data_IF_916933869984
#
_entry.id   IF_916933869984
#
_cell.length_a   1.000
_cell.length_b   1.000
_cell.length_c   1.000
_cell.angle_alpha   90.00
_cell.angle_beta   90.00
_cell.angle_gamma   90.00
#
_symmetry.space_group_name_H-M   'P 1'
#
loop_
_entity.id
_entity.type
_entity.pdbx_description
1 polymer ?
#
# COMPACT_ATOMS: atom_id res chain seq x y z
N UNK A 1 -22.47 42.03 58.32
CA UNK A 1 -21.78 40.29 57.96
C UNK A 1 -21.48 39.90 57.08
N UNK A 2 -20.36 39.72 56.73
CA UNK A 2 -20.05 38.80 55.57
C UNK A 2 -18.38 39.00 55.59
N UNK A 3 -18.12 37.56 55.34
CA UNK A 3 -17.06 37.37 55.67
C UNK A 3 -15.83 37.06 54.56
N UNK A 4 -14.42 37.67 54.46
CA UNK A 4 -13.38 37.36 53.83
C UNK A 4 -12.69 36.32 54.10
N UNK A 5 -13.09 35.51 53.20
CA UNK A 5 -12.47 34.19 52.98
C UNK A 5 -10.92 33.94 52.02
N UNK A 6 -9.75 34.18 52.63
CA UNK A 6 -8.74 33.45 51.80
C UNK A 6 -8.75 32.16 51.81
N UNK A 7 -8.63 31.64 50.31
CA UNK A 7 -8.49 30.05 49.98
C UNK A 7 -7.12 29.81 49.20
N UNK A 8 -5.77 30.02 49.78
CA UNK A 8 -5.00 29.60 48.40
C UNK A 8 -4.90 28.01 48.23
N UNK A 9 -6.22 28.07 47.16
CA UNK A 9 -6.18 26.40 47.15
C UNK A 9 -4.65 26.05 45.39
N UNK A 10 -3.96 25.25 46.29
CA UNK A 10 -2.37 24.89 45.86
C UNK A 10 -3.12 23.99 44.89
N UNK A 11 -2.65 24.00 43.55
CA UNK A 11 -2.79 22.93 42.10
C UNK A 11 -2.15 22.19 42.60
N UNK A 12 -2.77 20.67 43.32
CA UNK A 12 -1.82 19.26 43.41
C UNK A 12 -2.20 18.58 42.24
N UNK A 13 -2.84 18.74 40.66
CA UNK A 13 -2.39 17.87 40.11
C UNK A 13 -1.18 17.59 39.65
N UNK A 14 -0.71 16.06 40.64
CA UNK A 14 0.31 14.82 39.76
C UNK A 14 -0.42 14.51 38.62
N UNK A 15 0.42 15.10 37.64
CA UNK A 15 0.53 14.04 36.08
C UNK A 15 0.96 13.03 36.38
N UNK A 16 -0.13 12.27 36.30
CA UNK A 16 -0.06 10.52 36.17
C UNK A 16 0.87 10.33 35.26
N UNK A 17 2.06 9.67 35.55
CA UNK A 17 3.12 9.45 35.17
C UNK A 17 2.02 8.50 34.29
N UNK A 18 2.56 7.80 32.77
CA UNK A 18 2.29 7.71 31.32
C UNK A 18 3.22 6.19 31.92
N UNK A 19 3.13 5.03 31.73
CA UNK A 19 3.52 3.98 32.17
C UNK A 19 4.17 3.87 30.88
N UNK A 20 5.62 3.14 31.12
CA UNK A 20 6.83 3.20 29.97
C UNK A 20 6.40 2.57 28.95
N UNK A 21 5.33 1.61 29.51
CA UNK A 21 4.90 0.37 28.09
C UNK A 21 3.90 1.27 26.88
N UNK A 22 3.54 2.76 27.47
CA UNK A 22 2.85 3.75 26.35
C UNK A 22 3.58 4.33 25.51
N UNK A 23 5.05 4.83 26.22
CA UNK A 23 6.08 5.44 24.85
C UNK A 23 6.87 5.09 24.62
N UNK A 24 6.74 3.29 24.67
CA UNK A 24 7.54 3.13 23.22
C UNK A 24 6.58 1.97 22.40
N UNK A 25 5.95 3.10 21.51
CA UNK A 25 5.35 2.13 20.17
C UNK A 25 6.84 1.64 19.47
N UNK A 26 6.31 0.52 19.05
CA UNK A 26 6.99 -0.26 18.35
C UNK A 26 7.46 0.03 17.24
N UNK A 27 8.89 0.79 17.22
CA UNK A 27 9.11 1.56 15.82
C UNK A 27 9.23 0.15 14.48
N UNK A 28 8.19 -0.12 14.24
CA UNK A 28 8.52 -1.84 13.12
C UNK A 28 9.85 -1.20 12.28
N UNK A 29 10.81 -1.81 12.43
CA UNK A 29 11.74 -1.50 11.48
C UNK A 29 11.14 -1.48 10.21
N UNK A 30 11.24 -0.37 9.13
CA UNK A 30 11.18 -0.41 7.89
C UNK A 30 11.93 -1.61 7.25
N UNK A 31 11.72 -2.66 6.89
CA UNK A 31 12.09 -4.03 5.86
C UNK A 31 12.53 -3.03 5.00
N UNK A 32 13.29 -3.04 4.08
CA UNK A 32 12.92 -2.92 2.84
C UNK A 32 12.56 -4.24 2.16
N UNK A 33 11.31 -4.16 2.03
CA UNK A 33 10.51 -5.06 1.11
C UNK A 33 11.28 -5.32 -0.58
N UNK A 34 12.04 -6.10 -0.84
CA UNK A 34 12.89 -5.98 -1.93
C UNK A 34 11.77 -6.45 -2.99
N UNK A 35 10.99 -5.64 -3.86
CA UNK A 35 10.23 -6.11 -5.01
C UNK A 35 10.52 -7.18 -5.93
N UNK A 36 10.29 -8.76 -5.70
CA UNK A 36 10.28 -9.58 -6.26
C UNK A 36 9.85 -9.74 -7.59
N UNK A 37 9.17 -8.98 -8.08
CA UNK A 37 8.13 -8.96 -9.45
C UNK A 37 8.17 -7.67 -10.31
N UNK A 38 8.53 -7.69 -11.19
CA UNK A 38 7.99 -6.56 -12.38
C UNK A 38 6.73 -6.10 -12.66
N UNK A 39 5.98 -5.31 -12.35
CA UNK A 39 4.68 -5.04 -12.98
C UNK A 39 5.02 -4.88 -14.73
N UNK A 40 3.85 -5.62 -15.31
CA UNK A 40 4.00 -5.48 -17.37
C UNK A 40 3.34 -4.23 -17.13
N UNK A 41 2.34 -3.63 -16.71
CA UNK A 41 2.05 -2.62 -17.19
C UNK A 41 3.10 -0.99 -16.85
N UNK A 42 3.26 -1.24 -15.62
CA UNK A 42 3.94 0.46 -15.61
C UNK A 42 5.97 -0.43 -15.26
N UNK A 43 5.81 -1.23 -15.59
CA UNK A 43 7.64 -1.83 -15.31
C UNK A 43 8.53 -1.35 -14.08
N UNK A 44 7.40 -1.18 -13.54
CA UNK A 44 7.97 -0.86 -11.92
C UNK A 44 7.79 -2.51 -11.01
N UNK A 45 8.78 -1.97 -9.96
CA UNK A 45 8.81 -3.62 -9.45
C UNK A 45 7.14 -3.56 -7.80
N UNK A 46 6.60 -5.06 -7.82
CA UNK A 46 5.36 -4.74 -7.44
C UNK A 46 6.17 -5.21 -5.68
N UNK A 47 6.30 -3.87 -4.77
CA UNK A 47 6.74 -3.71 -3.62
C UNK A 47 5.20 -5.05 -2.23
N UNK A 48 4.07 -5.24 -2.83
CA UNK A 48 2.99 -5.78 -2.33
C UNK A 48 2.55 -6.42 -3.23
N UNK A 49 2.87 -7.83 -3.45
CA UNK A 49 2.71 -8.81 -4.52
C UNK A 49 1.35 -9.46 -3.38
N UNK A 50 0.85 -9.28 -2.28
CA UNK A 50 -0.46 -9.92 -1.77
C UNK A 50 -1.68 -8.70 -2.15
N UNK A 51 -1.57 -7.56 -2.69
CA UNK A 51 -2.06 -6.56 -3.72
C UNK A 51 -2.65 -6.63 -5.01
N UNK A 52 -1.42 -7.18 -5.52
CA UNK A 52 -1.30 -7.69 -7.21
C UNK A 52 -2.06 -8.13 -7.39
N UNK A 53 -3.09 -8.12 -8.77
CA UNK A 53 -3.76 -8.40 -9.81
C UNK A 53 -2.75 -9.45 -11.07
N UNK A 54 -3.41 -10.36 -11.39
CA UNK A 54 -3.24 -10.95 -12.36
C UNK A 54 -3.71 -10.23 -13.64
N UNK A 55 -3.13 -9.27 -14.35
CA UNK A 55 -4.14 -8.94 -15.29
C UNK A 55 -3.70 -9.84 -16.35
N UNK A 56 -5.19 -10.56 -17.14
CA UNK A 56 -4.73 -10.90 -18.16
C UNK A 56 -3.59 -12.34 -18.48
N UNK A 57 -3.19 -12.87 -17.01
CA UNK A 57 -2.17 -14.32 -17.39
C UNK A 57 -0.53 -13.31 -16.86
N UNK A 58 -0.14 -11.92 -17.25
CA UNK A 58 1.00 -11.38 -17.71
C UNK A 58 1.71 -11.53 -16.61
N UNK A 59 0.86 -11.77 -15.35
CA UNK A 59 1.86 -11.87 -13.93
C UNK A 59 1.60 -10.52 -12.96
N UNK A 60 2.28 -10.19 -11.77
CA UNK A 60 1.80 -9.72 -10.48
C UNK A 60 1.12 -7.84 -11.39
N UNK A 61 0.39 -7.50 -11.66
CA UNK A 61 0.49 -6.05 -12.15
C UNK A 61 0.07 -5.27 -10.75
N UNK A 62 0.24 -3.86 -10.59
CA UNK A 62 -0.20 -2.97 -9.63
C UNK A 62 -1.63 -2.88 -9.59
N UNK A 63 -2.65 -2.91 -8.64
CA UNK A 63 -3.68 -2.50 -8.84
C UNK A 63 -4.33 -1.12 -9.10
N UNK A 64 -3.20 -0.58 -9.01
CA UNK A 64 -3.91 1.20 -9.67
C UNK A 64 -3.52 0.76 -10.97
N UNK A 65 -2.79 0.41 -11.53
CA UNK A 65 -2.13 -0.17 -12.91
C UNK A 65 -3.48 -0.63 -13.63
N UNK A 66 -4.20 -1.62 -13.19
CA UNK A 66 -5.26 -2.10 -13.59
C UNK A 66 -5.95 -1.53 -13.59
N UNK A 67 -6.63 -0.77 -12.38
CA UNK A 67 -7.44 0.02 -12.50
C UNK A 67 -7.35 1.28 -14.22
N UNK A 68 -6.33 1.92 -14.14
CA UNK A 68 -5.81 2.38 -14.93
C UNK A 68 -5.82 1.91 -16.82
N UNK A 69 -5.90 0.68 -16.80
CA UNK A 69 -5.76 0.03 -17.88
C UNK A 69 -7.58 -0.15 -18.57
N UNK A 70 -7.79 -0.49 -17.55
CA UNK A 70 -9.26 -0.68 -17.82
C UNK A 70 -10.22 0.37 -17.62
N UNK A 71 -9.60 1.66 -17.14
CA UNK A 71 -11.01 3.13 -17.73
C UNK A 71 -10.07 3.34 -19.26
N UNK A 72 -8.51 2.78 -19.34
CA UNK A 72 -8.43 3.26 -20.84
C UNK A 72 -9.12 2.20 -22.11
N UNK A 73 -9.00 0.98 -21.71
CA UNK A 73 -9.83 -0.04 -22.61
C UNK A 73 -11.27 0.45 -22.59
N UNK A 74 -11.82 0.67 -21.25
CA UNK A 74 -13.16 0.58 -21.34
C UNK A 74 -13.88 1.93 -21.61
N UNK A 75 -14.97 2.14 -22.66
CA UNK A 75 -15.90 3.54 -22.54
C UNK A 75 -16.35 3.63 -21.39
N UNK A 76 -15.98 4.47 -20.76
CA UNK A 76 -16.82 5.24 -19.38
C UNK A 76 -17.82 6.13 -19.45
N UNK A 77 -19.06 6.12 -19.57
CA UNK A 77 -19.87 7.25 -19.78
C UNK A 77 -19.45 8.42 -18.71
N UNK A 78 -20.41 9.90 -18.84
CA UNK A 78 -20.54 10.68 -17.88
C UNK A 78 -21.08 10.33 -16.35
N UNK A 79 -20.39 10.26 -15.62
CA UNK A 79 -20.80 9.80 -14.31
C UNK A 79 -21.18 8.08 -13.98
N UNK A 80 -20.59 7.22 -14.62
CA UNK A 80 -19.75 5.86 -14.53
C UNK A 80 -18.68 5.93 -13.86
N UNK A 81 -17.96 4.56 -13.24
CA UNK A 81 -16.69 4.81 -12.61
C UNK A 81 -16.47 2.99 -12.73
N UNK A 82 -15.05 2.70 -12.25
CA UNK A 82 -14.63 1.36 -12.42
C UNK A 82 -14.69 1.27 -10.61
N UNK A 83 -15.05 0.15 -9.82
CA UNK A 83 -14.94 -0.02 -8.53
C UNK A 83 -14.65 -1.77 -8.51
N UNK A 84 -13.36 -1.75 -7.58
CA UNK A 84 -13.47 -3.06 -7.42
C UNK A 84 -14.56 -4.18 -6.84
N UNK A 85 -14.81 -5.53 -6.89
CA UNK A 85 -15.92 -6.03 -6.80
C UNK A 85 -15.44 -7.12 -5.43
N UNK A 86 -14.08 -7.51 -6.07
CA UNK A 86 -13.75 -8.42 -5.19
C UNK A 86 -13.26 -9.81 -6.14
N UNK A 87 -12.13 -10.57 -5.40
CA UNK A 87 -11.57 -11.82 -6.24
C UNK A 87 -11.31 -11.61 -7.35
N UNK A 88 -10.25 -10.81 -7.44
CA UNK A 88 -9.88 -10.17 -9.26
C UNK A 88 -10.77 -9.87 -9.97
N UNK A 89 -12.20 -9.58 -10.03
CA UNK A 89 -13.08 -8.24 -10.46
C UNK A 89 -13.30 -7.25 -9.92
N UNK A 90 -13.61 -6.51 -11.56
CA UNK A 90 -14.44 -5.01 -11.39
C UNK A 90 -15.64 -4.78 -11.91
N UNK A 91 -16.03 -3.79 -11.63
CA UNK A 91 -17.36 -3.48 -11.78
C UNK A 91 -17.30 -2.01 -12.16
N UNK A 92 -18.30 -1.76 -13.65
CA UNK A 92 -18.62 0.02 -13.77
C UNK A 92 -19.77 0.07 -13.03
N UNK A 93 -19.68 0.74 -11.77
CA UNK A 93 -20.81 1.73 -11.13
C UNK A 93 -21.12 2.75 -11.96
N UNK A 94 -22.92 3.08 -11.97
CA UNK A 94 -22.72 4.50 -11.67
C UNK A 94 -23.60 5.17 -10.57
N UNK A 95 -23.32 6.55 -10.36
CA UNK A 95 -23.16 7.29 -9.31
C UNK A 95 -24.47 8.26 -9.31
N UNK A 96 -25.18 8.04 -10.47
CA UNK A 96 -26.55 8.87 -10.22
C UNK A 96 -27.59 8.06 -9.47
N UNK A 97 -27.68 9.50 -8.29
CA UNK A 97 -28.63 9.59 -7.82
C UNK A 97 -29.97 8.97 -8.34
N UNK A 98 -30.33 7.73 -8.11
CA UNK A 98 -31.81 7.43 -8.14
C UNK A 98 -32.33 7.77 -7.02
N UNK A 99 -33.80 8.06 -7.13
CA UNK A 99 -34.59 8.54 -6.43
C UNK A 99 -35.39 7.38 -4.94
N UNK A 100 -34.61 6.32 -5.25
CA UNK A 100 -34.82 5.09 -4.18
C UNK A 100 -33.82 5.17 -2.95
N UNK A 101 -32.56 6.30 -2.96
CA UNK A 101 -31.67 6.31 -1.98
C UNK A 101 -30.50 5.38 -2.11
N UNK A 102 -30.85 4.21 -3.28
CA UNK A 102 -29.73 3.74 -3.59
C UNK A 102 -27.60 4.45 -4.11
N UNK A 103 -27.04 4.39 -3.41
CA UNK A 103 -25.95 5.35 -3.69
C UNK A 103 -24.81 4.96 -4.92
N UNK A 104 -25.31 3.78 -5.15
CA UNK A 104 -25.06 3.30 -6.90
C UNK A 104 -25.97 2.36 -7.31
N UNK A 105 -25.48 2.11 -8.32
CA UNK A 105 -25.72 0.65 -9.35
C UNK A 105 -24.62 -0.17 -9.94
N UNK A 106 -24.39 -1.51 -9.84
CA UNK A 106 -23.67 -1.82 -10.85
C UNK A 106 -24.13 -2.49 -11.97
N UNK A 107 -23.53 -1.66 -13.08
CA UNK A 107 -23.84 -2.01 -14.48
C UNK A 107 -23.65 -3.01 -15.26
N UNK A 108 -22.09 -3.27 -15.28
CA UNK A 108 -21.20 -4.05 -15.31
C UNK A 108 -20.61 -5.20 -14.36
N UNK A 109 -19.59 -6.20 -14.78
CA UNK A 109 -18.75 -6.76 -14.05
C UNK A 109 -18.12 -7.52 -15.13
N UNK A 110 -16.40 -7.19 -14.82
CA UNK A 110 -14.99 -7.34 -15.86
C UNK A 110 -14.30 -8.39 -14.86
N UNK A 111 -14.37 -9.27 -15.45
CA UNK A 111 -13.64 -10.57 -14.63
C UNK A 111 -11.67 -10.64 -15.25
N UNK A 112 -11.01 -9.57 -14.47
CA UNK A 112 -9.67 -9.80 -14.85
C UNK A 112 -8.84 -11.19 -14.48
N UNK A 113 -8.98 -10.94 -13.35
CA UNK A 113 -8.30 -12.14 -12.81
C UNK A 113 -8.84 -13.62 -13.05
N UNK A 114 -8.39 -14.78 -13.62
CA UNK A 114 -9.30 -16.36 -13.13
C UNK A 114 -8.80 -16.56 -12.00
N UNK A 115 -10.14 -16.88 -11.37
CA UNK A 115 -9.97 -17.42 -10.13
C UNK A 115 -9.92 -19.04 -9.57
N UNK A 116 -10.04 -19.72 -10.87
CA UNK A 116 -9.59 -21.20 -10.96
C UNK A 116 -8.08 -21.09 -10.67
N UNK A 117 -7.10 -19.96 -11.66
CA UNK A 117 -5.94 -20.11 -11.84
C UNK A 117 -4.92 -19.88 -10.27
N UNK A 118 -4.29 -20.96 -10.24
CA UNK A 118 -3.16 -21.28 -8.82
C UNK A 118 -2.44 -19.85 -9.13
N UNK A 119 -2.26 -18.59 -8.70
CA UNK A 119 -0.98 -18.26 -8.70
C UNK A 119 -0.16 -18.42 -7.88
N UNK A 120 1.12 -18.81 -8.40
CA UNK A 120 2.35 -19.41 -7.67
C UNK A 120 3.20 -18.18 -6.58
N UNK A 121 2.99 -16.96 -7.92
CA UNK A 121 3.59 -15.51 -6.79
C UNK A 121 2.80 -15.23 -5.93
N UNK A 122 1.71 -15.59 -5.41
CA UNK A 122 0.58 -15.08 -4.87
C UNK A 122 1.10 -15.75 -3.38
N UNK A 123 1.03 -16.63 -3.10
CA UNK A 123 1.55 -17.60 -2.22
C UNK A 123 2.82 -17.40 -1.10
N UNK A 124 4.06 -16.79 -2.37
CA UNK A 124 5.08 -16.45 -1.48
C UNK A 124 5.26 -15.22 -0.45
N UNK A 125 4.90 -15.72 0.66
CA UNK A 125 4.71 -15.35 1.58
C UNK A 125 5.82 -14.49 2.27
N UNK A 126 5.94 -13.11 2.17
CA UNK A 126 7.40 -12.41 2.26
C UNK A 126 8.03 -12.77 2.94
N UNK A 127 9.15 -12.92 1.54
CA UNK A 127 10.53 -13.47 2.58
C UNK A 127 10.75 -12.11 3.36
N UNK A 128 11.37 -12.08 4.26
CA UNK A 128 12.05 -11.28 5.06
C UNK A 128 13.51 -11.54 4.81
N UNK A 129 14.23 -10.80 4.52
CA UNK A 129 15.57 -11.00 3.68
C UNK A 129 15.76 -9.62 4.85
N UNK A 130 16.52 -10.13 5.59
CA UNK A 130 17.11 -9.60 7.09
C UNK A 130 18.38 -8.73 6.50
N UNK A 131 18.47 -7.67 5.58
CA UNK A 131 19.48 -7.02 5.60
C UNK A 131 20.96 -6.92 5.85
N UNK A 132 21.49 -8.01 6.22
CA UNK A 132 23.02 -7.67 7.00
C UNK A 132 23.77 -8.70 6.28
N UNK A 133 24.15 -8.09 4.61
CA UNK A 133 25.78 -7.31 5.12
C UNK A 133 25.84 -6.64 3.64
N UNK A 134 25.81 -5.00 3.68
CA UNK A 134 25.63 -4.32 2.18
C UNK A 134 27.03 -3.74 2.62
N UNK A 135 28.18 -4.20 3.25
CA UNK A 135 29.51 -3.55 4.00
C UNK A 135 30.62 -4.60 3.60
N UNK A 136 30.89 -4.72 1.96
CA UNK A 136 31.60 -5.78 1.50
C UNK A 136 31.64 -5.23 0.06
N UNK A 137 31.65 -4.37 -0.41
CA UNK A 137 31.87 -4.00 -1.89
C UNK A 137 32.37 -2.43 -1.71
N UNK A 138 33.60 -2.29 -1.61
CA UNK A 138 34.02 -0.76 -1.65
C UNK A 138 35.59 -0.44 -1.47
N UNK A 139 36.08 -1.84 -2.06
CA UNK A 139 37.75 -1.35 -2.17
C UNK A 139 38.01 -2.44 -3.45
N UNK A 140 38.12 -1.61 -4.50
CA UNK A 140 38.74 -1.64 -5.60
C UNK A 140 38.14 -1.12 -6.68
N UNK A 141 38.88 0.18 -6.99
CA UNK A 141 39.10 1.31 -8.32
C UNK A 141 39.54 2.51 -7.45
N UNK A 142 40.96 1.87 -7.32
CA UNK A 142 42.17 2.87 -7.48
C UNK A 142 43.45 2.43 -7.60
N UNK A 143 44.07 2.16 -8.70
CA UNK A 143 45.07 1.64 -9.18
C UNK A 143 44.99 1.77 -11.15
N UNK A 144 45.55 3.32 -11.71
CA UNK A 144 45.36 3.50 -12.58
C UNK A 144 45.72 4.83 -13.19
N UNK A 145 46.99 5.06 -12.66
CA UNK A 145 48.22 6.28 -13.35
C UNK A 145 49.95 6.25 -12.59
N UNK A 146 50.06 5.63 -13.48
CA UNK A 146 51.45 6.29 -13.59
C UNK A 146 51.97 6.00 -14.82
N UNK A 147 52.14 6.53 -15.61
CA UNK A 147 52.92 6.76 -17.37
C UNK A 147 53.89 7.98 -16.81
N UNK A 148 54.87 7.92 -16.63
CA UNK A 148 56.08 8.55 -16.74
C UNK A 148 57.24 8.04 -17.23
N UNK A 149 57.83 7.40 -18.34
CA UNK A 149 58.77 7.38 -18.87
C UNK A 149 59.27 7.39 -20.26
#
# INVERSE_FOLDING_TARGET
MSQNTNDKKSNRYKGKHRPSWRSGGYRKKKSDTVALFTCPVCNEGVKEVGNAIDFKGEGPTHFDCVIRSLTETEDLKPGEKIAYVGSGRFGVINNKKNSSGVPFTLLREIEVEDREKVLTWRDERKVHVSVEDRSKHKTAQDSGEESNK
#
